data_IF_928313966319
#
_entry.id   IF_928313966319
#
_cell.length_a   1.000
_cell.length_b   1.000
_cell.length_c   1.000
_cell.angle_alpha   90.00
_cell.angle_beta   90.00
_cell.angle_gamma   90.00
#
_symmetry.space_group_name_H-M   'P 1'
#
loop_
_entity.id
_entity.type
_entity.pdbx_description
1 polymer ?
#
# COMPACT_ATOMS: atom_id res chain seq x y z
N UNK A 1 74.21 49.75 10.34
CA UNK A 1 73.64 50.33 9.99
C UNK A 1 72.48 49.67 9.55
N UNK A 2 70.87 50.10 10.11
CA UNK A 2 69.87 49.27 9.25
C UNK A 2 69.67 47.84 8.90
N UNK A 3 68.94 46.76 9.29
CA UNK A 3 67.40 47.12 9.95
C UNK A 3 67.41 45.78 10.46
N UNK A 4 66.27 45.49 11.37
CA UNK A 4 65.57 44.34 12.15
C UNK A 4 64.16 45.24 11.67
N UNK A 5 63.48 43.57 11.18
CA UNK A 5 61.77 44.26 11.56
C UNK A 5 61.50 42.85 10.81
N UNK A 6 60.05 42.42 10.92
CA UNK A 6 59.15 41.52 10.01
C UNK A 6 59.36 40.44 10.75
N UNK A 7 59.79 39.73 11.55
CA UNK A 7 59.18 38.85 12.09
C UNK A 7 57.68 39.20 12.70
N UNK A 8 56.50 38.64 12.72
CA UNK A 8 55.12 38.43 12.89
C UNK A 8 54.76 39.69 11.47
N UNK A 9 54.16 38.42 11.09
CA UNK A 9 52.33 38.34 10.61
C UNK A 9 51.77 36.83 10.65
N UNK A 10 51.80 36.62 11.71
CA UNK A 10 50.55 35.63 12.24
C UNK A 10 50.25 34.61 10.90
N UNK A 11 51.17 33.58 10.65
CA UNK A 11 50.54 31.73 10.06
C UNK A 11 49.20 31.48 10.92
N UNK A 12 47.96 32.12 10.21
CA UNK A 12 46.58 31.17 10.90
C UNK A 12 45.40 32.07 10.20
N UNK A 13 45.85 30.79 8.95
CA UNK A 13 44.68 30.37 7.93
C UNK A 13 44.99 29.01 7.07
N UNK A 14 45.25 28.28 7.38
CA UNK A 14 46.03 26.90 6.26
C UNK A 14 45.49 26.19 6.86
N UNK A 15 44.39 25.89 8.25
CA UNK A 15 43.55 24.86 9.17
C UNK A 15 42.35 24.56 8.90
N UNK A 16 41.58 24.95 7.74
CA UNK A 16 40.20 24.49 8.02
C UNK A 16 39.82 24.57 5.96
N UNK A 17 40.41 23.19 5.42
CA UNK A 17 39.57 22.50 4.36
C UNK A 17 39.70 20.85 4.85
N UNK A 18 39.29 20.87 6.31
CA UNK A 18 38.56 19.01 5.96
C UNK A 18 37.06 19.25 5.75
N UNK A 19 37.37 19.19 4.41
CA UNK A 19 36.07 18.60 3.64
C UNK A 19 35.15 17.19 4.29
N UNK A 20 34.31 17.84 5.47
CA UNK A 20 33.47 16.72 6.42
C UNK A 20 32.99 16.24 5.04
N UNK A 21 33.44 14.86 4.24
CA UNK A 21 32.26 13.76 3.36
C UNK A 21 31.83 13.40 4.46
N UNK A 22 30.63 14.12 4.99
CA UNK A 22 29.57 13.11 5.35
C UNK A 22 29.59 11.82 4.23
N UNK A 23 29.47 10.87 4.54
CA UNK A 23 29.06 9.60 3.77
C UNK A 23 27.75 9.53 3.93
N UNK A 24 27.21 9.87 2.72
CA UNK A 24 25.67 9.75 2.61
C UNK A 24 25.22 8.11 3.16
N UNK A 25 25.20 8.55 4.42
CA UNK A 25 24.48 6.62 4.65
C UNK A 25 23.20 6.56 3.90
N UNK A 26 22.95 6.15 2.37
CA UNK A 26 22.27 5.85 1.84
C UNK A 26 21.78 4.78 2.14
N UNK A 27 20.67 4.85 3.15
CA UNK A 27 20.28 3.25 3.55
C UNK A 27 19.66 2.25 2.11
N UNK A 28 20.22 1.65 1.82
CA UNK A 28 19.45 0.78 0.83
C UNK A 28 17.50 0.89 0.60
N UNK A 29 17.29 1.19 -0.36
CA UNK A 29 16.06 1.38 -0.48
C UNK A 29 15.29 0.45 -0.08
N UNK A 30 14.72 0.46 1.17
CA UNK A 30 13.68 -0.69 1.49
C UNK A 30 12.85 -1.52 0.48
N UNK A 31 12.46 -2.80 0.32
CA UNK A 31 11.86 -3.22 -0.40
C UNK A 31 11.29 -4.18 0.25
N UNK A 32 9.63 -3.86 0.10
CA UNK A 32 8.06 -4.81 0.34
C UNK A 32 8.10 -5.48 -0.80
N UNK A 33 7.49 -6.47 0.19
CA UNK A 33 7.39 -7.78 -0.58
C UNK A 33 5.85 -7.76 -0.92
N UNK A 34 5.33 -7.59 -2.02
CA UNK A 34 3.55 -7.50 -1.75
C UNK A 34 3.06 -9.08 -2.23
N UNK A 35 2.73 -9.87 -1.29
CA UNK A 35 2.33 -11.33 -1.42
C UNK A 35 0.79 -11.10 -2.88
N UNK A 36 0.71 -12.01 -3.57
CA UNK A 36 -0.50 -12.24 -4.26
C UNK A 36 -0.67 -13.86 -4.96
N UNK A 37 -2.04 -13.44 -4.37
CA UNK A 37 -3.01 -15.13 -4.52
C UNK A 37 -3.38 -14.96 -5.43
N UNK A 38 -3.56 -16.42 -6.20
CA UNK A 38 -4.45 -16.43 -7.59
C UNK A 38 -6.37 -16.79 -7.49
N UNK A 39 -6.48 -15.69 -7.29
CA UNK A 39 -8.07 -15.62 -6.45
C UNK A 39 -8.65 -14.41 -7.73
N UNK A 40 -9.32 -14.84 -8.61
CA UNK A 40 -10.54 -14.28 -9.14
C UNK A 40 -11.62 -13.40 -9.13
N UNK A 41 -12.28 -12.31 -9.31
CA UNK A 41 -11.29 -11.73 -9.89
C UNK A 41 -10.57 -10.52 -8.74
N UNK A 42 -10.36 -10.90 -7.95
CA UNK A 42 -9.46 -9.87 -7.45
C UNK A 42 -7.59 -10.02 -7.58
N UNK A 43 -7.31 -11.23 -7.95
CA UNK A 43 -5.92 -11.51 -8.17
C UNK A 43 -5.98 -12.42 -9.63
N UNK A 44 -5.65 -11.92 -10.80
CA UNK A 44 -5.56 -13.02 -11.59
C UNK A 44 -4.46 -13.10 -12.32
N UNK A 45 -3.74 -14.31 -12.14
CA UNK A 45 -2.60 -15.11 -12.57
C UNK A 45 -1.92 -15.50 -13.48
N UNK A 46 -3.41 -15.99 -14.19
CA UNK A 46 -3.43 -16.22 -15.35
C UNK A 46 -4.55 -16.11 -16.85
N UNK A 47 -4.58 -16.67 -18.11
CA UNK A 47 -5.50 -15.94 -18.49
C UNK A 47 -5.60 -14.85 -19.64
N UNK A 48 -6.51 -14.26 -20.56
CA UNK A 48 -6.36 -13.66 -20.92
C UNK A 48 -6.61 -12.03 -20.36
N UNK A 49 -7.11 -12.60 -18.94
CA UNK A 49 -6.75 -10.78 -18.08
C UNK A 49 -6.04 -10.78 -16.98
N UNK A 50 -4.94 -11.42 -17.35
CA UNK A 50 -3.87 -11.79 -16.53
C UNK A 50 -3.34 -10.57 -15.83
N UNK A 51 -3.48 -10.11 -14.47
CA UNK A 51 -3.23 -9.08 -13.98
C UNK A 51 -4.35 -7.74 -14.08
N UNK A 52 -5.48 -8.29 -14.34
CA UNK A 52 -6.54 -7.46 -14.68
C UNK A 52 -7.53 -7.42 -13.76
N UNK A 53 -6.94 -8.35 -12.44
CA UNK A 53 -7.91 -8.37 -11.12
C UNK A 53 -8.08 -7.17 -10.11
N UNK A 54 -8.93 -7.32 -9.27
CA UNK A 54 -9.23 -5.75 -8.91
C UNK A 54 -8.14 -5.68 -7.67
N UNK A 55 -8.01 -6.55 -6.80
CA UNK A 55 -7.18 -6.01 -5.99
C UNK A 55 -5.43 -5.98 -6.66
N UNK A 56 -5.37 -6.63 -7.67
CA UNK A 56 -3.84 -6.86 -8.52
C UNK A 56 -3.99 -5.34 -9.30
N UNK A 57 -5.13 -4.57 -9.27
CA UNK A 57 -4.96 -3.20 -9.91
C UNK A 57 -4.73 -2.03 -8.85
N UNK A 58 -5.85 -2.56 -8.25
CA UNK A 58 -5.11 -1.82 -6.42
C UNK A 58 -4.07 -1.57 -5.87
N UNK A 59 -3.63 -2.55 -5.80
CA UNK A 59 -2.24 -2.63 -5.21
C UNK A 59 -1.10 -2.04 -6.07
N UNK A 60 -1.43 -2.36 -7.50
CA UNK A 60 -0.25 -1.49 -8.52
C UNK A 60 -0.78 0.08 -8.37
N UNK A 61 -1.61 0.87 -8.12
CA UNK A 61 -2.06 2.11 -7.48
C UNK A 61 -1.52 2.48 -6.14
N UNK A 62 -1.61 1.66 -5.08
CA UNK A 62 -1.01 1.99 -3.87
C UNK A 62 0.56 1.85 -4.35
N UNK A 63 1.06 0.87 -4.98
CA UNK A 63 2.86 0.68 -5.43
C UNK A 63 3.02 2.17 -6.01
N UNK A 64 2.63 2.52 -6.90
CA UNK A 64 2.78 3.73 -7.39
C UNK A 64 2.95 5.29 -6.52
N UNK A 65 1.98 5.06 -5.55
CA UNK A 65 1.84 6.01 -4.78
C UNK A 65 2.68 5.92 -3.90
N UNK A 66 3.44 5.06 -3.32
CA UNK A 66 4.53 4.97 -2.61
C UNK A 66 5.73 5.41 -3.08
N UNK A 67 5.95 6.22 -3.23
CA UNK A 67 7.40 6.98 -4.39
C UNK A 67 8.68 6.97 -3.34
N UNK A 68 9.60 6.31 -3.57
CA UNK A 68 11.04 6.09 -3.19
C UNK A 68 11.31 4.70 -1.93
N UNK A 69 10.19 3.64 -2.33
CA UNK A 69 10.54 2.27 -2.11
C UNK A 69 10.53 1.18 -3.22
N UNK A 70 11.76 0.18 -3.02
CA UNK A 70 11.85 -0.44 -3.86
C UNK A 70 10.14 -1.67 -3.71
N UNK A 71 9.59 -2.51 -4.46
CA UNK A 71 8.31 -3.11 -4.25
C UNK A 71 8.70 -4.35 -5.32
N UNK A 72 8.16 -5.33 -5.08
CA UNK A 72 8.21 -6.79 -5.62
C UNK A 72 6.86 -7.51 -5.36
N UNK A 73 6.60 -8.05 -6.63
CA UNK A 73 5.29 -8.82 -6.10
C UNK A 73 5.27 -10.44 -6.23
N UNK A 74 5.36 -11.69 -5.30
CA UNK A 74 5.26 -12.81 -5.10
C UNK A 74 4.09 -13.67 -4.75
N UNK A 75 3.80 -14.50 -5.75
CA UNK A 75 2.63 -15.30 -5.54
C UNK A 75 3.33 -16.29 -4.41
N UNK A 76 1.90 -16.87 -3.76
CA UNK A 76 2.01 -17.40 -2.46
C UNK A 76 0.43 -18.40 -2.55
N UNK A 77 0.47 -19.44 -1.88
CA UNK A 77 -0.85 -20.01 -0.92
C UNK A 77 -1.56 -19.47 -0.14
N UNK A 78 -2.79 -19.15 0.26
CA UNK A 78 -3.35 -18.85 1.31
C UNK A 78 -2.77 -19.08 2.63
N UNK A 79 -2.53 -20.47 2.99
CA UNK A 79 -1.95 -20.67 4.33
C UNK A 79 -0.74 -20.10 4.18
N UNK A 80 0.77 -20.12 3.06
CA UNK A 80 1.69 -18.99 3.33
C UNK A 80 1.42 -17.59 3.47
N UNK A 81 0.87 -16.95 2.73
CA UNK A 81 0.20 -15.58 3.44
C UNK A 81 -0.10 -15.13 4.38
N UNK A 82 -1.08 -15.72 5.11
CA UNK A 82 -1.34 -15.63 6.51
C UNK A 82 -0.12 -15.64 7.74
N UNK A 83 0.78 -17.60 7.23
CA UNK A 83 1.92 -17.33 7.79
C UNK A 83 3.15 -16.27 7.79
N UNK A 84 3.45 -15.77 6.82
CA UNK A 84 3.94 -14.76 6.73
C UNK A 84 3.83 -13.16 6.88
N UNK A 85 2.76 -12.70 6.98
CA UNK A 85 1.59 -11.89 7.60
C UNK A 85 1.65 -11.95 9.15
N UNK A 86 2.12 -13.04 10.03
CA UNK A 86 2.01 -13.12 11.03
C UNK A 86 3.76 -13.16 11.47
N UNK A 87 4.92 -12.70 10.72
CA UNK A 87 6.19 -12.90 10.97
C UNK A 87 6.43 -11.66 10.98
N UNK A 88 7.56 -10.93 11.40
CA UNK A 88 8.47 -9.62 11.53
C UNK A 88 9.18 -9.52 9.67
N UNK A 89 7.97 -9.48 8.95
CA UNK A 89 8.66 -9.98 7.67
C UNK A 89 8.48 -8.60 6.82
N UNK A 90 8.92 -7.70 6.30
CA UNK A 90 8.82 -6.87 5.02
C UNK A 90 7.59 -7.17 3.94
N UNK A 91 6.72 -7.83 4.29
CA UNK A 91 5.47 -8.20 3.22
C UNK A 91 3.96 -7.76 3.43
N UNK A 92 3.01 -7.45 2.52
CA UNK A 92 2.12 -6.59 2.49
C UNK A 92 0.84 -7.72 1.64
N UNK A 93 -0.75 -7.66 1.58
CA UNK A 93 -1.38 -8.52 0.81
C UNK A 93 -3.15 -7.91 0.99
N UNK A 94 -2.94 -6.89 -0.61
CA UNK A 94 -4.18 -6.40 -0.59
C UNK A 94 -5.15 -7.05 -0.99
N UNK A 95 -5.54 -8.34 -0.19
CA UNK A 95 -7.12 -8.84 0.03
C UNK A 95 -7.45 -9.75 1.11
N UNK A 96 -7.01 -8.73 2.37
CA UNK A 96 -7.45 -9.33 3.77
C UNK A 96 -8.68 -8.24 3.71
N UNK A 97 -9.58 -9.10 4.71
CA UNK A 97 -10.75 -8.49 5.15
C UNK A 97 -10.65 -7.35 6.14
N UNK A 98 -11.09 -6.15 5.93
CA UNK A 98 -11.26 -4.98 6.80
C UNK A 98 -12.04 -5.31 8.11
N UNK A 99 -11.88 -4.80 8.98
CA UNK A 99 -12.29 -4.92 10.34
C UNK A 99 -11.70 -6.43 11.23
N UNK A 100 -11.01 -6.81 10.73
CA UNK A 100 -10.60 -7.49 12.01
C UNK A 100 -9.47 -7.07 12.91
N UNK A 101 -10.29 -6.87 14.05
CA UNK A 101 -9.59 -6.24 15.17
C UNK A 101 -7.70 -7.24 15.50
N UNK A 102 -7.55 -7.99 15.05
CA UNK A 102 -6.70 -9.32 15.45
C UNK A 102 -5.01 -9.16 14.01
N UNK A 103 -5.59 -8.05 13.30
CA UNK A 103 -4.55 -8.03 11.91
C UNK A 103 -4.83 -6.44 11.92
N UNK A 104 -3.16 -6.05 11.51
CA UNK A 104 -2.75 -4.51 11.32
C UNK A 104 -3.78 -4.30 9.74
N UNK A 105 -4.72 -3.51 9.45
CA UNK A 105 -5.00 -3.64 8.34
C UNK A 105 -5.05 -1.83 7.93
N UNK A 106 -5.12 -1.41 6.62
CA UNK A 106 -5.77 -0.59 6.10
C UNK A 106 -6.49 0.21 6.17
N UNK A 107 -7.18 1.01 5.77
CA UNK A 107 -8.56 1.64 5.28
C UNK A 107 -8.94 0.94 4.43
N UNK A 108 -10.24 0.71 3.77
CA UNK A 108 -10.87 -0.41 2.93
C UNK A 108 -10.43 0.07 1.55
N UNK A 109 -10.10 -1.03 0.82
CA UNK A 109 -9.52 -0.87 -0.26
C UNK A 109 -10.61 -0.98 -1.27
N UNK A 110 -11.84 -1.74 -0.93
CA UNK A 110 -12.90 -1.99 -1.97
C UNK A 110 -14.42 -2.32 -1.17
N UNK A 111 -15.46 -2.29 -1.45
CA UNK A 111 -16.74 -3.03 -0.88
C UNK A 111 -16.63 -3.78 -2.15
N UNK A 112 -16.93 -5.12 -1.28
CA UNK A 112 -17.72 -5.87 -2.22
C UNK A 112 -19.23 -6.47 -1.51
N UNK A 113 -20.37 -5.88 -2.55
CA UNK A 113 -21.76 -6.84 -2.04
C UNK A 113 -21.58 -8.21 -1.52
N UNK A 114 -22.84 -8.56 -1.18
CA UNK A 114 -23.04 -10.26 -1.21
C UNK A 114 -23.40 -10.91 -3.07
N UNK A 115 -22.14 -11.14 -3.40
CA UNK A 115 -22.37 -11.28 -4.63
C UNK A 115 -22.58 -13.39 -4.55
N UNK A 116 -23.16 -13.37 -5.38
CA UNK A 116 -23.92 -14.73 -5.55
C UNK A 116 -24.08 -15.54 -4.70
N UNK A 117 -24.27 -15.47 -3.27
CA UNK A 117 -24.84 -16.12 -2.52
C UNK A 117 -26.42 -15.90 -2.32
N UNK A 118 -26.80 -17.60 -2.44
CA UNK A 118 -28.45 -17.64 -2.15
C UNK A 118 -28.53 -16.94 -0.70
N UNK A 119 -28.82 -16.05 -0.04
CA UNK A 119 -28.80 -15.82 0.87
C UNK A 119 -30.55 -15.83 1.12
N UNK A 120 -30.50 -16.52 2.86
CA UNK A 120 -31.76 -16.44 3.38
C UNK A 120 -32.32 -15.43 3.36
N UNK A 121 -33.68 -15.30 2.76
CA UNK A 121 -34.29 -13.65 2.88
C UNK A 121 -33.65 -12.69 4.10
N UNK A 122 -33.70 -12.93 5.53
CA UNK A 122 -32.73 -12.68 6.47
C UNK A 122 -31.57 -11.90 6.64
N UNK A 123 -30.79 -12.42 5.45
CA UNK A 123 -29.43 -11.97 4.95
C UNK A 123 -29.34 -11.04 3.61
N UNK A 124 -30.28 -10.86 3.21
CA UNK A 124 -30.52 -10.01 2.25
C UNK A 124 -29.47 -8.69 2.41
N UNK A 125 -29.93 -8.05 3.46
CA UNK A 125 -29.66 -6.81 4.03
C UNK A 125 -27.87 -6.82 4.50
N UNK A 126 -27.31 -7.53 4.72
CA UNK A 126 -26.39 -8.25 5.48
C UNK A 126 -25.16 -6.70 4.40
N UNK A 127 -24.42 -6.11 5.38
CA UNK A 127 -23.11 -4.89 5.22
C UNK A 127 -22.28 -5.87 4.05
N UNK A 128 -22.05 -5.30 3.45
CA UNK A 128 -20.88 -6.04 2.49
C UNK A 128 -19.71 -5.68 2.84
N UNK A 129 -19.04 -7.07 2.24
CA UNK A 129 -17.75 -7.54 2.43
C UNK A 129 -16.37 -6.54 2.20
N UNK A 130 -15.79 -5.86 2.84
CA UNK A 130 -14.79 -4.92 2.52
C UNK A 130 -13.23 -5.86 2.48
N UNK A 131 -12.85 -5.22 1.55
CA UNK A 131 -11.35 -5.65 1.45
C UNK A 131 -10.51 -4.08 2.01
N UNK A 132 -9.01 -4.99 2.50
CA UNK A 132 -7.91 -3.91 3.05
C UNK A 132 -6.68 -4.58 2.59
N UNK A 133 -5.44 -3.88 2.73
CA UNK A 133 -3.86 -4.12 2.51
C UNK A 133 -4.06 -4.84 4.29
N UNK A 134 -3.46 -5.76 4.52
CA UNK A 134 -2.50 -6.30 5.32
C UNK A 134 -1.34 -6.30 5.58
N UNK A 135 -0.34 -5.74 6.68
CA UNK A 135 0.92 -6.29 6.78
C UNK A 135 1.04 -7.01 8.18
N UNK A 136 1.76 -7.03 8.85
CA UNK A 136 2.37 -7.90 9.82
C UNK A 136 2.76 -6.53 10.72
N UNK A 137 2.22 -7.06 12.13
CA UNK A 137 2.06 -6.03 13.31
C UNK A 137 2.84 -5.62 14.17
N UNK A 138 3.99 -5.12 12.98
CA UNK A 138 5.35 -4.71 13.46
C UNK A 138 5.70 -2.97 13.81
N UNK A 139 6.62 -2.04 14.01
CA UNK A 139 6.61 -1.05 13.89
C UNK A 139 7.31 -0.42 12.58
N UNK A 140 7.47 -1.52 11.23
CA UNK A 140 7.38 -1.50 10.22
C UNK A 140 6.24 -1.51 9.08
N UNK A 141 5.59 -1.87 9.45
CA UNK A 141 3.76 -2.89 9.23
C UNK A 141 3.29 -1.55 9.74
N UNK A 142 2.95 -0.75 10.82
CA UNK A 142 2.55 0.14 11.09
C UNK A 142 2.57 1.60 10.83
N UNK A 143 3.84 1.76 10.41
CA UNK A 143 4.36 3.00 9.23
C UNK A 143 3.88 2.83 7.84
N UNK A 144 3.99 1.85 7.73
CA UNK A 144 3.89 1.03 6.31
C UNK A 144 1.98 1.90 5.80
N UNK A 145 1.03 0.98 6.82
CA UNK A 145 -0.62 0.93 6.76
C UNK A 145 -0.32 2.64 6.65
N UNK A 146 0.45 3.28 7.66
CA UNK A 146 -0.24 4.69 7.24
C UNK A 146 0.02 5.49 6.08
N UNK A 147 1.48 5.16 5.87
CA UNK A 147 1.51 6.10 4.06
C UNK A 147 0.61 4.97 3.14
N UNK A 148 0.03 3.63 3.53
CA UNK A 148 -0.84 3.05 2.47
C UNK A 148 -2.51 3.91 2.63
N UNK A 149 -2.30 4.05 4.11
CA UNK A 149 -3.83 4.97 4.10
C UNK A 149 -3.96 6.62 3.00
N UNK A 150 -2.51 7.05 3.85
CA UNK A 150 -2.81 8.34 2.38
C UNK A 150 -2.14 8.19 0.57
N UNK A 151 -2.11 6.96 0.74
CA UNK A 151 -2.06 6.80 -1.05
C UNK A 151 -4.02 6.64 -1.31
N UNK A 152 -3.94 5.20 -0.23
CA UNK A 152 -5.98 4.94 -0.68
C UNK A 152 -7.11 6.30 -0.53
N UNK A 153 -6.36 7.18 0.31
CA UNK A 153 -7.41 8.33 0.53
C UNK A 153 -7.10 9.25 -0.52
N UNK A 154 -6.32 9.37 -1.39
CA UNK A 154 -5.89 9.80 -2.58
C UNK A 154 -6.67 9.24 -3.69
N UNK A 155 -5.98 7.78 -3.90
CA UNK A 155 -6.45 6.76 -4.80
C UNK A 155 -8.35 6.47 -5.50
N UNK A 156 -8.59 6.17 -4.12
CA UNK A 156 -10.46 5.54 -4.34
C UNK A 156 -11.17 6.99 -4.62
N UNK A 157 -11.52 8.04 -4.45
CA UNK A 157 -12.23 8.69 -5.59
C UNK A 157 -11.46 9.25 -6.95
N UNK A 158 -10.74 8.29 -6.98
CA UNK A 158 -9.97 8.46 -8.88
C UNK A 158 -10.62 7.94 -9.72
N UNK A 159 -10.80 8.15 -11.24
CA UNK A 159 -11.65 7.73 -12.22
C UNK A 159 -11.23 6.24 -12.64
N UNK A 160 -9.46 6.46 -11.81
CA UNK A 160 -8.64 5.10 -12.76
C UNK A 160 -8.83 3.93 -11.74
N UNK A 161 -9.44 4.17 -10.17
CA UNK A 161 -10.24 3.21 -9.60
C UNK A 161 -11.24 3.16 -9.88
N UNK A 162 -12.19 4.25 -10.31
CA UNK A 162 -13.64 4.12 -10.58
C UNK A 162 -14.05 2.92 -12.23
N UNK A 163 -12.69 2.87 -12.58
CA UNK A 163 -12.92 1.49 -13.83
C UNK A 163 -12.49 0.39 -13.55
N UNK A 164 -11.44 0.09 -12.31
CA UNK A 164 -11.24 -1.25 -11.69
C UNK A 164 -12.56 -1.90 -11.33
N UNK A 165 -13.67 -0.92 -10.65
CA UNK A 165 -15.05 -1.73 -9.69
C UNK A 165 -15.38 -1.60 -11.32
N UNK A 166 -15.93 -0.90 -12.10
CA UNK A 166 -16.47 -1.28 -13.56
C UNK A 166 -16.42 -2.39 -14.36
N UNK A 167 -15.69 -2.50 -14.47
CA UNK A 167 -14.96 -3.99 -15.22
C UNK A 167 -15.25 -5.10 -13.85
N UNK A 168 -14.92 -5.36 -13.22
CA UNK A 168 -15.79 -6.57 -12.42
C UNK A 168 -16.84 -6.80 -10.86
N UNK A 169 -17.28 -5.49 -10.48
CA UNK A 169 -17.81 -5.14 -9.74
C UNK A 169 -19.45 -4.82 -9.80
N UNK A 170 -19.52 -3.78 -11.13
CA UNK A 170 -20.71 -3.16 -10.91
C UNK A 170 -21.44 -3.99 -12.08
N UNK A 171 -22.22 -4.20 -11.93
CA UNK A 171 -23.41 -5.27 -12.67
C UNK A 171 -24.11 -4.25 -13.48
N UNK A 172 -24.52 -4.22 -14.96
CA UNK A 172 -24.88 -3.94 -15.62
C UNK A 172 -26.20 -3.01 -15.38
N UNK A 173 -26.63 -1.75 -15.09
CA UNK A 173 -27.60 -1.37 -14.45
C UNK A 173 -28.11 -0.89 -13.31
N UNK A 174 -26.75 -1.56 -12.51
CA UNK A 174 -26.47 -1.04 -10.57
C UNK A 174 -26.07 -0.58 -10.42
N UNK A 175 -24.76 0.69 -11.13
CA UNK A 175 -24.46 1.45 -10.95
C UNK A 175 -24.92 2.69 -9.30
N UNK A 176 -25.65 3.11 -9.75
CA UNK A 176 -26.10 3.69 -9.05
C UNK A 176 -26.05 3.25 -7.39
N UNK A 177 -26.80 1.69 -6.69
CA UNK A 177 -26.67 0.97 -5.76
C UNK A 177 -25.15 0.91 -5.26
N UNK A 178 -24.42 0.10 -6.14
CA UNK A 178 -22.79 -0.18 -6.08
C UNK A 178 -22.21 1.40 -5.40
N UNK A 179 -22.44 2.62 -6.32
CA UNK A 179 -21.73 3.86 -5.90
C UNK A 179 -21.85 4.21 -4.84
N UNK A 180 -23.69 4.09 -4.08
CA UNK A 180 -23.84 4.44 -2.51
C UNK A 180 -23.47 3.16 -1.78
N UNK A 181 -22.85 2.04 -1.58
CA UNK A 181 -21.98 1.46 -1.04
C UNK A 181 -20.93 1.92 -1.12
N UNK A 182 -20.11 2.12 -2.16
CA UNK A 182 -18.78 2.48 -2.35
C UNK A 182 -18.46 3.94 -1.42
N UNK A 183 -19.13 4.24 -1.78
CA UNK A 183 -19.32 5.88 -1.21
C UNK A 183 -19.18 5.63 0.54
N UNK A 184 -19.78 5.04 1.11
CA UNK A 184 -20.61 4.88 2.76
C UNK A 184 -19.29 3.73 2.87
N UNK A 185 -18.84 2.81 2.43
CA UNK A 185 -17.72 1.88 2.90
C UNK A 185 -17.05 1.80 2.43
N UNK A 186 -16.22 2.79 1.70
CA UNK A 186 -14.81 2.96 1.34
C UNK A 186 -14.57 4.25 1.31
N UNK A 187 -15.11 5.67 0.60
CA UNK A 187 -14.49 6.41 0.79
C UNK A 187 -14.69 7.39 1.94
N UNK A 188 -15.78 6.93 2.87
CA UNK A 188 -16.11 8.23 4.11
C UNK A 188 -15.60 6.83 4.93
N UNK A 189 -14.90 5.76 4.58
CA UNK A 189 -14.18 5.31 5.94
C UNK A 189 -12.50 5.76 5.99
N UNK A 190 -12.01 6.84 7.14
CA UNK A 190 -10.37 7.19 6.67
C UNK A 190 -10.03 7.23 8.14
N UNK A 191 -10.24 5.79 8.79
CA UNK A 191 -10.02 4.86 9.75
C UNK A 191 -9.89 3.65 10.02
#
# INVERSE_FOLDING_TARGET
>A
MSKLGCIFFLAVFLLFSGSFYVPATGEEPETITWLILDLPPLFITKGPDKRNGIAGRVQKMIINGLKGRRSETRAANASRIAWELNQDRKVCFTGEFYGNRAFLTSVPTIALPPHNLIVLKENAEALPIRGAVRCPDTPWGRQLIQEINEVLLKIRPTPEYRGIMEDWIVAPGNGEDYWKIHEDQVLKVTE
#
